data_IF_905612128037
#
_entry.id   IF_905612128037
#
_cell.length_a   1.000
_cell.length_b   1.000
_cell.length_c   1.000
_cell.angle_alpha   90.00
_cell.angle_beta   90.00
_cell.angle_gamma   90.00
#
_symmetry.space_group_name_H-M   'P 1'
#
loop_
_entity.id
_entity.type
_entity.pdbx_description
1 polymer ?
#
# COMPACT_ATOMS: atom_id res chain seq x y z
N UNK A 1 50.60 57.47 -20.25
CA UNK A 1 50.06 56.05 -21.06
C UNK A 1 50.05 54.75 -20.35
N UNK A 2 49.01 54.21 -20.30
CA UNK A 2 49.27 53.06 -19.19
C UNK A 2 47.69 52.55 -19.09
N UNK A 3 46.91 51.90 -19.79
CA UNK A 3 46.06 50.95 -19.12
C UNK A 3 45.88 49.42 -19.08
N UNK A 4 45.73 49.21 -17.68
CA UNK A 4 46.13 47.77 -17.00
C UNK A 4 44.89 47.23 -17.32
N UNK A 5 45.17 46.14 -18.39
CA UNK A 5 44.07 45.26 -18.44
C UNK A 5 43.69 44.47 -17.82
N UNK A 6 42.23 44.36 -17.95
CA UNK A 6 41.23 43.60 -16.98
C UNK A 6 41.32 42.26 -17.70
N UNK A 7 41.78 40.92 -16.75
CA UNK A 7 41.63 39.39 -17.21
C UNK A 7 40.63 38.89 -16.87
N UNK A 8 40.06 38.24 -18.25
CA UNK A 8 39.06 37.45 -18.52
C UNK A 8 38.41 36.35 -17.41
N UNK A 9 37.36 36.61 -16.78
CA UNK A 9 36.50 35.57 -16.06
C UNK A 9 36.44 34.47 -17.16
N UNK A 10 36.82 33.23 -17.16
CA UNK A 10 37.24 32.26 -17.94
C UNK A 10 36.27 31.87 -17.25
N UNK A 11 35.12 31.33 -17.88
CA UNK A 11 34.42 29.97 -18.65
C UNK A 11 33.98 28.52 -18.09
N UNK A 12 34.81 28.31 -16.86
CA UNK A 12 34.75 27.33 -16.45
C UNK A 12 33.29 26.79 -15.58
N UNK A 13 32.72 27.59 -14.93
CA UNK A 13 31.86 27.64 -14.25
C UNK A 13 30.63 27.02 -14.99
N UNK A 14 30.37 27.16 -16.22
CA UNK A 14 29.13 26.22 -16.99
C UNK A 14 28.81 24.77 -16.89
N UNK A 15 30.22 24.01 -17.25
CA UNK A 15 30.29 22.75 -17.40
C UNK A 15 29.90 21.70 -15.80
N UNK A 16 30.29 22.43 -14.85
CA UNK A 16 29.96 21.77 -13.58
C UNK A 16 28.42 22.00 -13.19
N UNK A 17 28.14 22.83 -13.61
CA UNK A 17 26.42 22.91 -13.32
C UNK A 17 25.89 22.76 -14.12
N UNK A 18 26.36 22.58 -15.38
CA UNK A 18 25.58 21.37 -16.20
C UNK A 18 25.07 19.88 -15.95
N UNK A 19 26.47 19.15 -15.42
CA UNK A 19 26.49 18.27 -14.67
C UNK A 19 26.25 17.78 -13.54
N UNK A 20 25.82 18.98 -12.71
CA UNK A 20 24.81 18.89 -11.37
C UNK A 20 23.52 18.57 -11.60
N UNK A 21 23.22 19.41 -12.65
CA UNK A 21 21.70 19.25 -13.05
C UNK A 21 21.27 18.25 -13.53
N UNK A 22 21.89 17.33 -14.36
CA UNK A 22 21.53 16.32 -15.01
C UNK A 22 21.43 14.95 -13.75
N UNK A 23 22.52 14.98 -12.80
CA UNK A 23 22.43 14.03 -11.70
C UNK A 23 21.13 14.18 -10.81
N UNK A 24 20.88 15.66 -10.70
CA UNK A 24 19.73 15.85 -10.05
C UNK A 24 18.26 15.40 -10.80
N UNK A 25 18.14 15.26 -11.85
CA UNK A 25 17.35 14.78 -12.93
C UNK A 25 16.65 13.14 -12.72
N UNK A 26 17.81 12.99 -12.92
CA UNK A 26 18.25 10.86 -12.73
C UNK A 26 17.77 10.31 -11.20
N UNK A 27 17.48 11.48 -10.42
CA UNK A 27 17.51 10.69 -8.96
C UNK A 27 15.74 10.59 -8.27
N UNK A 28 14.89 11.62 -9.21
CA UNK A 28 13.86 11.26 -8.74
C UNK A 28 12.87 10.49 -8.80
N UNK A 29 12.83 9.51 -9.41
CA UNK A 29 12.55 7.68 -9.06
C UNK A 29 12.72 7.22 -8.06
N UNK A 30 13.63 6.85 -7.13
CA UNK A 30 13.64 6.83 -5.85
C UNK A 30 12.66 7.04 -4.69
N UNK A 31 12.12 7.63 -5.12
CA UNK A 31 11.25 8.57 -3.78
C UNK A 31 9.89 8.11 -3.60
N UNK A 32 9.20 7.22 -4.80
CA UNK A 32 8.08 7.12 -4.85
C UNK A 32 8.14 5.41 -4.92
N UNK A 33 8.65 5.00 -3.66
CA UNK A 33 8.57 3.36 -3.62
C UNK A 33 6.59 3.12 -3.19
N UNK A 34 6.05 2.36 -3.80
CA UNK A 34 4.42 2.05 -3.40
C UNK A 34 4.77 1.24 -1.74
N UNK A 35 3.93 1.86 -1.12
CA UNK A 35 4.01 1.26 0.32
C UNK A 35 4.12 -0.17 0.48
N UNK A 36 4.62 -1.04 1.17
CA UNK A 36 4.89 -2.30 1.01
C UNK A 36 3.46 -3.27 1.43
N UNK A 37 3.27 -3.98 0.98
CA UNK A 37 1.95 -5.35 1.52
C UNK A 37 2.94 -6.87 1.74
N UNK A 38 2.94 -6.39 3.00
CA UNK A 38 3.50 -7.92 3.83
C UNK A 38 2.66 -9.06 3.86
N UNK A 39 3.15 -10.42 3.45
CA UNK A 39 1.85 -11.45 3.61
C UNK A 39 2.62 -12.27 4.50
N UNK A 40 1.76 -12.61 5.51
CA UNK A 40 1.93 -13.44 6.86
C UNK A 40 1.33 -15.12 6.18
N UNK A 41 0.31 -14.87 5.16
CA UNK A 41 -0.40 -15.79 4.71
C UNK A 41 -0.21 -15.81 3.17
N UNK A 42 -1.22 -17.57 2.61
CA UNK A 42 -1.33 -17.58 1.20
C UNK A 42 -1.65 -16.18 0.29
N UNK A 43 -0.72 -15.48 -0.26
CA UNK A 43 -1.30 -14.75 -1.67
C UNK A 43 -1.75 -14.97 -2.57
N UNK A 44 -1.42 -16.02 -2.98
CA UNK A 44 -2.25 -16.46 -4.77
C UNK A 44 -3.64 -16.61 -4.85
N UNK A 45 -4.36 -17.30 -3.16
CA UNK A 45 -5.42 -17.12 -3.09
C UNK A 45 -6.47 -16.27 -3.21
N UNK A 46 -5.48 -14.84 -2.32
CA UNK A 46 -6.62 -13.73 -2.41
C UNK A 46 -7.06 -13.27 -3.69
N UNK A 47 -8.35 -12.70 -4.29
CA UNK A 47 -9.02 -12.34 -5.27
C UNK A 47 -8.16 -11.45 -5.96
N UNK A 48 -7.97 -10.78 -7.03
CA UNK A 48 -7.27 -9.56 -7.84
C UNK A 48 -8.05 -8.64 -7.21
N UNK A 49 -9.43 -8.67 -7.39
CA UNK A 49 -10.66 -7.32 -6.40
C UNK A 49 -10.05 -6.80 -5.56
N UNK A 50 -9.63 -7.85 -4.39
CA UNK A 50 -8.91 -7.13 -3.29
C UNK A 50 -7.75 -6.97 -2.81
N UNK A 51 -6.63 -7.57 -3.46
CA UNK A 51 -5.24 -7.16 -3.66
C UNK A 51 -5.34 -5.76 -4.43
N UNK A 52 -6.35 -5.31 -5.39
CA UNK A 52 -6.06 -3.70 -5.77
C UNK A 52 -6.52 -2.77 -4.46
N UNK A 53 -7.73 -3.27 -4.02
CA UNK A 53 -8.29 -2.87 -2.68
C UNK A 53 -6.58 -2.61 -1.61
N UNK A 54 -6.12 -3.68 -1.13
CA UNK A 54 -4.96 -3.71 -0.40
C UNK A 54 -4.00 -2.16 -0.63
N UNK A 55 -3.36 -2.77 -2.04
CA UNK A 55 -2.75 -1.82 -3.08
C UNK A 55 -3.19 -0.17 -2.64
N UNK A 56 -4.17 0.16 -2.86
CA UNK A 56 -4.62 1.37 -2.19
C UNK A 56 -4.91 1.42 -1.05
N UNK A 57 -5.15 0.84 -0.54
CA UNK A 57 -4.92 1.28 1.20
C UNK A 57 -3.62 1.39 1.52
N UNK A 58 -2.50 0.71 0.80
CA UNK A 58 -1.30 0.40 1.08
C UNK A 58 -0.70 2.35 0.88
N UNK A 59 -0.83 3.02 -0.54
CA UNK A 59 -1.06 4.25 -1.00
C UNK A 59 -1.51 5.14 -0.20
N UNK A 60 -2.33 5.04 0.31
CA UNK A 60 -3.08 5.87 1.29
C UNK A 60 -2.80 6.07 2.57
N UNK A 61 -2.82 4.65 3.30
CA UNK A 61 -2.55 4.90 4.87
C UNK A 61 -1.66 4.44 5.28
N UNK A 62 -0.45 4.00 4.00
CA UNK A 62 0.79 3.38 4.75
C UNK A 62 1.13 2.16 4.66
N UNK A 63 1.96 1.19 4.79
CA UNK A 63 2.35 0.03 5.13
C UNK A 63 1.39 -0.96 5.27
N UNK A 64 0.90 -2.66 4.75
CA UNK A 64 0.06 -3.05 4.83
C UNK A 64 0.63 -4.01 5.27
N UNK A 65 -0.11 -5.09 6.22
CA UNK A 65 0.23 -6.37 6.55
C UNK A 65 -0.64 -7.45 6.34
N UNK A 66 -0.58 -8.44 5.83
CA UNK A 66 -1.52 -9.29 5.39
C UNK A 66 -1.35 -10.45 6.55
N UNK A 67 -2.65 -10.71 7.28
CA UNK A 67 -2.68 -11.81 8.53
C UNK A 67 -3.65 -13.08 8.20
N UNK A 68 -4.23 -13.12 7.28
CA UNK A 68 -4.86 -14.43 7.37
C UNK A 68 -6.46 -14.26 5.55
N UNK A 69 -6.07 -15.20 4.90
CA UNK A 69 -6.63 -15.42 3.68
C UNK A 69 -7.36 -16.34 3.60
N UNK A 70 -6.82 -17.52 3.09
CA UNK A 70 -7.21 -18.98 3.04
C UNK A 70 -7.29 -19.66 4.80
N UNK A 71 -8.64 -20.20 4.94
CA UNK A 71 -8.41 -21.32 6.32
C UNK A 71 -8.90 -22.31 5.76
N UNK A 72 -8.60 -23.11 6.44
CA UNK A 72 -8.69 -24.97 6.45
C UNK A 72 -9.81 -25.19 7.46
N UNK A 73 -10.99 -25.53 6.99
CA UNK A 73 -12.10 -25.23 7.62
C UNK A 73 -11.93 -25.91 9.34
N UNK A 74 -11.18 -26.68 9.59
CA UNK A 74 -11.07 -26.73 11.00
C UNK A 74 -10.32 -25.77 11.91
N UNK A 75 -9.25 -24.86 10.94
CA UNK A 75 -8.45 -23.88 11.05
C UNK A 75 -9.59 -22.86 11.14
N UNK A 76 -10.51 -22.49 10.59
CA UNK A 76 -11.34 -21.52 10.72
C UNK A 76 -12.71 -21.82 11.94
N UNK A 77 -12.39 -23.24 12.51
CA UNK A 77 -13.44 -23.21 13.44
C UNK A 77 -12.54 -23.06 14.63
N UNK A 78 -11.15 -23.51 15.05
CA UNK A 78 -10.38 -23.36 15.65
C UNK A 78 -10.26 -21.60 16.13
N UNK A 79 -10.06 -21.03 15.18
CA UNK A 79 -10.65 -19.46 15.01
C UNK A 79 -11.81 -18.30 15.61
N UNK A 80 -12.94 -19.47 15.55
CA UNK A 80 -14.31 -19.41 15.85
C UNK A 80 -14.50 -18.72 14.82
N UNK A 81 -14.41 -18.85 13.73
CA UNK A 81 -14.98 -18.55 12.33
C UNK A 81 -16.37 -19.04 11.58
N UNK A 82 -17.37 -18.66 11.12
CA UNK A 82 -18.57 -19.47 10.74
C UNK A 82 -18.31 -20.35 9.94
N UNK A 83 -19.42 -20.81 10.00
CA UNK A 83 -19.48 -22.35 8.51
C UNK A 83 -19.22 -21.83 7.51
N UNK A 84 -19.84 -20.48 7.14
CA UNK A 84 -20.07 -19.81 5.77
C UNK A 84 -19.02 -18.58 5.51
N UNK A 85 -17.28 -19.16 6.38
CA UNK A 85 -17.14 -17.64 6.37
C UNK A 85 -16.27 -17.63 4.95
N UNK A 86 -16.27 -16.41 4.20
CA UNK A 86 -15.46 -15.93 3.04
C UNK A 86 -13.89 -16.52 3.05
N UNK A 87 -13.03 -16.61 4.38
CA UNK A 87 -11.91 -17.28 4.15
C UNK A 87 -11.42 -18.43 3.39
N UNK A 88 -12.62 -19.83 3.67
CA UNK A 88 -13.13 -21.14 3.35
C UNK A 88 -12.76 -21.22 2.18
N UNK A 89 -12.99 -20.18 0.77
CA UNK A 89 -13.41 -19.93 0.02
C UNK A 89 -12.47 -18.98 -0.86
N UNK A 90 -11.36 -18.74 -0.53
CA UNK A 90 -10.34 -17.61 -1.04
C UNK A 90 -11.13 -16.56 -1.23
N UNK A 91 -12.12 -15.88 -0.48
CA UNK A 91 -12.70 -14.59 -1.22
C UNK A 91 -12.94 -13.89 0.46
N UNK A 92 -11.67 -14.01 0.94
CA UNK A 92 -11.62 -13.35 2.39
C UNK A 92 -9.96 -12.58 2.49
N UNK A 93 -9.81 -11.53 3.14
CA UNK A 93 -8.43 -10.91 4.12
C UNK A 93 -8.93 -10.15 5.18
N UNK A 94 -7.87 -10.97 5.87
CA UNK A 94 -7.43 -10.11 6.94
C UNK A 94 -6.46 -9.27 7.34
N UNK A 95 -6.15 -8.01 7.28
CA UNK A 95 -5.13 -7.04 7.64
C UNK A 95 -5.08 -6.12 8.57
N UNK A 96 -3.99 -5.38 8.64
CA UNK A 96 -3.53 -4.42 9.29
C UNK A 96 -2.95 -3.19 8.46
N UNK A 97 -2.94 -2.26 9.01
CA UNK A 97 -2.55 -0.88 8.70
C UNK A 97 -2.50 0.47 9.80
N UNK A 98 -1.60 1.35 9.50
CA UNK A 98 -1.32 2.43 10.60
C UNK A 98 -2.26 3.72 10.49
N UNK A 99 -2.99 3.77 9.25
CA UNK A 99 -4.10 4.67 9.73
C UNK A 99 -5.00 4.84 10.82
N UNK A 100 -5.97 6.17 10.68
CA UNK A 100 -6.70 6.42 11.47
C UNK A 100 -7.88 5.32 11.14
N UNK A 101 -8.15 4.75 12.15
CA UNK A 101 -8.93 3.71 11.84
C UNK A 101 -10.88 3.89 11.31
N UNK A 102 -11.01 5.37 11.44
CA UNK A 102 -12.24 5.39 10.65
C UNK A 102 -12.02 6.14 9.66
N UNK A 103 -10.99 6.72 9.12
CA UNK A 103 -10.38 6.75 7.62
C UNK A 103 -10.29 5.84 6.58
N UNK A 104 -9.89 4.29 7.25
CA UNK A 104 -9.71 3.47 6.85
C UNK A 104 -11.05 2.30 6.91
N UNK A 105 -11.90 2.24 7.52
CA UNK A 105 -12.96 1.81 7.59
C UNK A 105 -14.20 2.60 6.49
N UNK A 106 -13.99 4.19 6.60
CA UNK A 106 -14.39 5.10 5.74
C UNK A 106 -14.12 4.27 4.14
N UNK A 107 -12.58 4.78 3.63
CA UNK A 107 -12.49 4.12 2.57
C UNK A 107 -12.50 2.69 1.85
N UNK A 108 -12.57 1.89 3.00
CA UNK A 108 -13.25 0.28 2.59
C UNK A 108 -14.62 -0.10 2.43
N UNK A 109 -15.41 0.98 3.13
CA UNK A 109 -16.82 0.67 2.86
C UNK A 109 -17.32 1.44 1.88
N UNK A 110 -17.15 2.55 0.95
CA UNK A 110 -17.15 3.54 -0.22
C UNK A 110 -16.55 2.26 -0.96
N UNK A 111 -15.58 1.29 -0.87
CA UNK A 111 -14.37 0.76 -2.43
C UNK A 111 -15.44 -0.20 -2.84
N UNK A 112 -15.96 0.05 -4.41
CA UNK A 112 -16.67 -0.86 -5.28
C UNK A 112 -16.46 -2.25 -5.11
N UNK A 113 -15.29 -2.87 -4.86
CA UNK A 113 -14.63 -3.95 -4.72
C UNK A 113 -14.95 -4.63 -3.33
N UNK A 114 -15.03 -4.18 -2.54
CA UNK A 114 -15.20 -4.66 -1.18
C UNK A 114 -16.70 -5.17 -0.77
N UNK A 115 -17.13 -6.38 -0.26
CA UNK A 115 -18.27 -6.82 -0.01
C UNK A 115 -18.87 -6.68 0.79
N UNK A 116 -18.23 -7.77 1.85
CA UNK A 116 -18.13 -7.11 3.53
C UNK A 116 -16.78 -6.62 3.85
N UNK A 117 -17.50 -5.85 4.96
CA UNK A 117 -16.05 -5.21 6.12
C UNK A 117 -16.13 -5.27 7.21
N UNK A 118 -14.89 -5.28 8.21
CA UNK A 118 -15.16 -5.33 9.56
C UNK A 118 -13.84 -5.10 10.14
N UNK A 119 -13.96 -4.28 11.58
CA UNK A 119 -12.86 -4.14 12.14
C UNK A 119 -12.99 -4.70 13.67
N UNK A 120 -12.02 -5.79 13.71
CA UNK A 120 -11.81 -6.46 14.76
C UNK A 120 -11.77 -5.57 16.06
N UNK A 121 -11.90 -5.85 17.14
CA UNK A 121 -11.20 -5.58 18.32
C UNK A 121 -9.35 -4.93 18.61
N UNK A 122 -8.88 -6.22 17.99
CA UNK A 122 -7.26 -6.45 17.66
C UNK A 122 -6.56 -5.47 16.69
N UNK A 123 -7.40 -4.57 16.08
CA UNK A 123 -7.15 -3.96 14.59
C UNK A 123 -6.80 -3.97 13.82
N UNK A 124 -7.31 -5.64 13.40
CA UNK A 124 -7.34 -6.30 12.15
C UNK A 124 -8.80 -5.65 11.33
N UNK A 125 -8.04 -5.53 9.64
CA UNK A 125 -9.88 -5.04 9.33
C UNK A 125 -10.04 -6.42 8.61
N UNK A 126 -10.98 -6.70 8.27
CA UNK A 126 -12.12 -7.99 7.35
C UNK A 126 -12.25 -6.79 6.00
N UNK A 127 -11.82 -7.67 5.21
CA UNK A 127 -12.61 -7.48 3.47
C UNK A 127 -13.10 -8.52 2.80
N UNK A 128 -14.20 -9.29 2.30
CA UNK A 128 -14.48 -10.09 1.57
C UNK A 128 -14.95 -9.49 -0.15
N UNK A 129 -15.13 -10.26 -0.74
CA UNK A 129 -15.95 -10.30 -2.05
C UNK A 129 -17.36 -10.28 -1.89
N UNK A 130 -18.12 -11.13 -1.20
CA UNK A 130 -19.53 -11.32 -1.01
C UNK A 130 -20.30 -9.88 -1.28
N UNK A 131 -21.78 -9.84 -0.32
CA UNK A 131 -22.79 -8.94 -0.59
C UNK A 131 -22.15 -8.00 0.54
N UNK A 132 -22.64 -6.69 0.21
CA UNK A 132 -22.00 -5.33 0.73
C UNK A 132 -22.71 -5.56 2.37
N UNK A 133 -21.58 -5.78 3.30
CA UNK A 133 -22.55 -5.50 5.16
C UNK A 133 -21.38 -5.30 5.53
N UNK A 134 -21.23 -5.42 6.77
CA UNK A 134 -20.98 -5.09 7.83
C UNK A 134 -21.26 -5.73 9.21
N UNK A 135 -20.31 -6.26 10.23
CA UNK A 135 -20.15 -6.99 11.47
C UNK A 135 -19.43 -6.37 12.84
#
# INVERSE_FOLDING_TARGET
>A
MGISSVKGVSRNLSRLTVLVLLAVSLSGCAIFRPAPIAWNDTRWCVPPKLKVVLRQVARKFGPVRVHSTHRWPLENKRKGGKPKSYHLTCRAVDFSVKGDPGGVLEFIRSHRNVGGYSRYPQGFYHIDTGPKRTW
#
